data_IF_912445629892
#
_entry.id   IF_912445629892
#
_cell.length_a   1.000
_cell.length_b   1.000
_cell.length_c   1.000
_cell.angle_alpha   90.00
_cell.angle_beta   90.00
_cell.angle_gamma   90.00
#
_symmetry.space_group_name_H-M   'P 1'
#
loop_
_entity.id
_entity.type
_entity.pdbx_description
1 polymer ?
#
# COMPACT_ATOMS: atom_id res chain seq x y z
N UNK A 1 -16.02 21.82 24.04
CA UNK A 1 -16.72 20.37 23.24
C UNK A 1 -17.38 20.72 21.68
N UNK A 2 -17.62 21.57 20.99
CA UNK A 2 -17.96 22.03 19.90
C UNK A 2 -16.48 22.29 19.33
N UNK A 3 -15.52 22.94 19.61
CA UNK A 3 -14.18 22.94 18.97
C UNK A 3 -13.48 21.70 19.12
N UNK A 4 -13.53 20.70 19.60
CA UNK A 4 -13.29 19.60 19.86
C UNK A 4 -14.02 18.28 18.83
N UNK A 5 -15.13 18.51 18.77
CA UNK A 5 -16.20 17.45 17.70
C UNK A 5 -15.69 18.10 16.07
N UNK A 6 -15.31 19.75 15.63
CA UNK A 6 -15.28 20.11 14.45
C UNK A 6 -13.60 19.81 14.59
N UNK A 7 -12.93 19.55 15.09
CA UNK A 7 -11.45 19.46 15.04
C UNK A 7 -11.50 17.96 14.52
N UNK A 8 -11.85 16.65 14.83
CA UNK A 8 -11.91 15.61 14.89
C UNK A 8 -12.29 15.29 13.74
N UNK A 9 -14.06 16.18 13.50
CA UNK A 9 -14.35 16.40 12.44
C UNK A 9 -13.77 16.28 10.83
N UNK A 10 -12.73 17.56 11.46
CA UNK A 10 -12.15 18.11 10.12
C UNK A 10 -10.61 17.39 10.31
N UNK A 11 -10.02 16.30 10.93
CA UNK A 11 -9.08 15.63 11.13
C UNK A 11 -9.56 14.05 10.72
N UNK A 12 -10.49 13.88 10.69
CA UNK A 12 -11.08 12.53 10.05
C UNK A 12 -11.28 12.82 8.24
N UNK A 13 -11.50 13.66 7.88
CA UNK A 13 -11.98 13.99 6.44
C UNK A 13 -10.78 14.05 6.02
N UNK A 14 -9.28 14.78 6.82
CA UNK A 14 -8.28 14.69 6.17
C UNK A 14 -7.26 13.64 6.12
N UNK A 15 -7.56 12.76 6.88
CA UNK A 15 -7.32 11.34 7.10
C UNK A 15 -7.95 10.54 5.87
N UNK A 16 -9.32 10.50 5.41
CA UNK A 16 -9.99 10.09 4.41
C UNK A 16 -9.36 10.55 3.17
N UNK A 17 -9.33 11.82 2.96
CA UNK A 17 -8.71 12.52 1.38
C UNK A 17 -7.39 11.39 1.27
N UNK A 18 -6.41 11.87 2.31
CA UNK A 18 -5.05 10.66 2.09
C UNK A 18 -5.61 9.19 1.91
N UNK A 19 -6.22 8.64 1.92
CA UNK A 19 -6.74 7.50 2.24
C UNK A 19 -6.89 7.29 0.68
N UNK A 20 -8.36 8.39 0.09
CA UNK A 20 -8.52 8.12 -0.95
C UNK A 20 -7.60 8.56 -2.19
N UNK A 21 -6.44 9.28 -2.13
CA UNK A 21 -5.21 9.46 -2.87
C UNK A 21 -4.53 7.98 -2.71
N UNK A 22 -4.17 7.67 -1.83
CA UNK A 22 -3.59 6.41 -1.38
C UNK A 22 -4.06 5.07 -2.17
N UNK A 23 -5.37 5.15 -2.14
CA UNK A 23 -6.05 4.03 -3.00
C UNK A 23 -6.29 4.67 -4.41
N UNK A 24 -6.13 5.55 -4.77
CA UNK A 24 -5.96 5.40 -6.50
C UNK A 24 -4.44 4.98 -6.65
N UNK A 25 -3.62 5.49 -6.08
CA UNK A 25 -2.26 4.81 -6.16
C UNK A 25 -2.22 3.65 -6.72
N UNK A 26 -2.59 2.59 -5.61
CA UNK A 26 -2.93 1.47 -5.28
C UNK A 26 -3.96 0.77 -6.57
N UNK A 27 -4.96 1.50 -7.25
CA UNK A 27 -5.22 1.15 -7.99
C UNK A 27 -4.21 1.28 -10.18
N UNK A 28 -3.59 2.20 -10.07
CA UNK A 28 -2.54 2.43 -10.88
C UNK A 28 -1.64 1.48 -10.21
N UNK A 29 -1.24 1.08 -9.58
CA UNK A 29 -0.56 -0.17 -9.39
C UNK A 29 -0.98 -1.32 -9.84
N UNK A 30 -1.98 -1.44 -9.69
CA UNK A 30 -2.49 -3.10 -9.84
C UNK A 30 -2.45 -2.88 -11.57
N UNK A 31 -2.83 -1.79 -11.98
CA UNK A 31 -3.14 -1.57 -13.44
C UNK A 31 -1.69 -2.14 -14.54
N UNK A 32 -0.69 -1.19 -13.42
CA UNK A 32 0.97 -1.49 -14.24
C UNK A 32 0.92 -2.93 -13.65
N UNK A 33 0.59 -3.47 -12.64
CA UNK A 33 1.35 -4.70 -12.67
C UNK A 33 0.58 -6.20 -13.40
N UNK A 34 -0.73 -5.83 -13.61
CA UNK A 34 -2.22 -6.46 -14.31
C UNK A 34 -1.24 -6.50 -15.56
N UNK A 35 -1.09 -5.37 -16.59
CA UNK A 35 -0.30 -5.57 -17.46
C UNK A 35 0.60 -5.78 -17.93
N UNK A 36 1.81 -6.08 -16.91
CA UNK A 36 3.11 -6.37 -17.24
C UNK A 36 2.54 -8.31 -17.11
N UNK A 37 2.16 -8.84 -16.00
CA UNK A 37 1.97 -10.33 -15.65
C UNK A 37 0.97 -10.47 -16.84
N UNK A 38 0.29 -10.05 -17.53
CA UNK A 38 -0.63 -10.45 -18.87
C UNK A 38 0.45 -10.73 -19.49
N UNK A 39 1.44 -10.09 -20.15
CA UNK A 39 2.66 -10.40 -21.00
C UNK A 39 3.39 -12.04 -20.85
N UNK A 40 2.18 -12.80 -21.67
CA UNK A 40 3.26 -14.28 -21.44
C UNK A 40 4.48 -14.55 -21.78
N UNK A 41 5.46 -14.04 -21.69
CA UNK A 41 6.83 -14.40 -21.68
C UNK A 41 7.84 -13.27 -21.83
N UNK A 42 8.60 -13.14 -21.52
CA UNK A 42 9.77 -11.99 -21.77
C UNK A 42 10.74 -12.31 -21.96
N UNK A 43 11.07 -10.87 -23.00
CA UNK A 43 12.47 -11.08 -23.94
C UNK A 43 13.48 -9.99 -23.58
N UNK A 44 14.66 -10.55 -22.92
CA UNK A 44 16.12 -9.33 -22.24
C UNK A 44 16.02 -8.25 -23.16
N UNK A 45 15.89 -8.57 -24.83
CA UNK A 45 15.74 -7.82 -25.76
C UNK A 45 15.70 -6.32 -26.36
N UNK A 46 13.80 -6.70 -25.72
CA UNK A 46 12.78 -5.98 -26.04
C UNK A 46 12.62 -4.65 -24.52
N UNK A 47 12.92 -3.79 -25.10
CA UNK A 47 13.00 -2.37 -24.32
C UNK A 47 11.92 -2.35 -23.76
N UNK A 48 10.54 -2.06 -24.29
CA UNK A 48 9.69 -2.08 -23.45
C UNK A 48 9.00 -3.28 -22.47
N UNK A 49 9.40 -4.64 -22.16
CA UNK A 49 9.66 -4.96 -21.36
C UNK A 49 9.99 -4.74 -19.96
N UNK A 50 11.65 -4.17 -20.93
CA UNK A 50 12.71 -3.26 -19.20
C UNK A 50 11.99 -2.47 -18.61
N UNK A 51 11.40 -1.18 -19.49
CA UNK A 51 10.54 -0.23 -19.33
C UNK A 51 9.68 -0.30 -18.63
N UNK A 52 8.92 -1.13 -19.00
CA UNK A 52 7.23 -1.46 -18.28
C UNK A 52 7.93 -1.93 -16.52
N UNK A 53 8.50 -3.19 -16.35
CA UNK A 53 9.03 -3.77 -15.31
C UNK A 53 9.77 -2.56 -14.10
N UNK A 54 10.68 -1.36 -14.70
CA UNK A 54 10.73 -0.54 -14.58
C UNK A 54 10.08 0.71 -13.68
N UNK A 55 9.00 0.62 -14.45
CA UNK A 55 7.81 1.86 -14.58
C UNK A 55 6.88 1.06 -13.50
N UNK A 56 6.87 0.20 -12.88
CA UNK A 56 5.62 -1.17 -12.01
C UNK A 56 7.12 -0.86 -10.49
N UNK A 57 8.45 -0.89 -11.00
CA UNK A 57 8.64 -0.67 -9.33
C UNK A 57 8.98 0.83 -9.25
N UNK A 58 9.08 1.81 -9.53
CA UNK A 58 9.30 2.90 -9.10
C UNK A 58 7.58 3.13 -8.68
N UNK A 59 6.04 2.74 -9.66
CA UNK A 59 4.76 3.09 -8.93
C UNK A 59 4.81 2.42 -7.46
N UNK A 60 5.35 0.83 -7.24
CA UNK A 60 5.66 -0.12 -6.26
C UNK A 60 6.13 0.51 -4.86
N UNK A 61 7.21 1.28 -5.10
CA UNK A 61 8.23 1.48 -4.16
C UNK A 61 7.71 3.04 -3.91
N UNK A 62 6.86 4.07 -4.84
CA UNK A 62 5.61 5.18 -3.95
C UNK A 62 5.07 4.91 -3.47
N UNK A 63 4.15 3.60 -3.68
CA UNK A 63 2.89 3.44 -2.98
C UNK A 63 3.28 2.88 -1.87
N UNK A 64 4.52 2.30 -1.59
CA UNK A 64 5.20 1.44 0.09
C UNK A 64 5.65 3.26 0.72
N UNK A 65 6.44 4.01 -0.09
CA UNK A 65 6.97 4.31 0.41
C UNK A 65 5.60 5.48 1.14
N UNK A 66 4.64 6.15 0.35
CA UNK A 66 3.67 6.54 0.60
C UNK A 66 2.76 5.74 1.80
N UNK A 67 2.40 4.96 1.58
CA UNK A 67 1.75 4.09 2.97
C UNK A 67 2.76 4.28 4.62
N UNK A 68 4.11 3.93 4.62
CA UNK A 68 4.60 3.91 5.74
C UNK A 68 5.15 5.37 6.42
N UNK A 69 4.84 6.71 5.32
CA UNK A 69 5.50 7.88 5.62
C UNK A 69 4.48 8.61 6.26
N UNK A 70 2.89 8.21 5.65
CA UNK A 70 2.26 8.96 5.18
C UNK A 70 0.49 8.66 5.99
N UNK A 71 0.10 7.46 4.85
CA UNK A 71 -1.06 6.83 5.65
C UNK A 71 -1.60 6.29 6.95
N UNK A 72 -0.21 5.43 7.18
CA UNK A 72 -0.17 4.39 8.70
C UNK A 72 0.29 5.37 9.89
N UNK A 73 0.78 6.39 9.64
CA UNK A 73 1.21 7.36 10.69
C UNK A 73 -0.11 7.91 11.07
N UNK A 74 -0.65 8.30 9.77
CA UNK A 74 -2.23 9.07 10.16
C UNK A 74 -3.49 8.36 10.92
N UNK A 75 -3.29 7.08 9.93
CA UNK A 75 -4.52 6.32 10.72
C UNK A 75 -4.09 5.69 12.90
N UNK A 76 -2.76 5.46 12.78
CA UNK A 76 -2.44 5.46 14.04
C UNK A 76 -2.56 6.83 15.09
N UNK A 77 -2.23 7.75 14.71
CA UNK A 77 -2.69 9.34 15.32
C UNK A 77 -4.25 8.93 15.33
N UNK A 78 -5.09 8.59 14.43
CA UNK A 78 -6.53 8.66 14.67
C UNK A 78 -7.28 7.96 15.22
N UNK A 79 -6.78 6.50 15.62
CA UNK A 79 -7.08 5.62 16.61
C UNK A 79 -6.38 6.09 18.04
N UNK A 80 -5.15 6.58 18.22
CA UNK A 80 -5.08 7.51 19.39
C UNK A 80 -5.63 8.67 20.00
N UNK A 81 -6.29 9.35 19.05
CA UNK A 81 -7.23 10.29 19.23
C UNK A 81 -8.48 9.97 19.44
N UNK A 82 -9.07 9.12 19.35
CA UNK A 82 -10.23 7.97 19.46
C UNK A 82 -9.70 7.33 20.95
N UNK A 83 -8.90 6.86 21.35
CA UNK A 83 -8.59 6.15 22.71
C UNK A 83 -8.84 5.12 22.31
N UNK A 84 -8.88 4.67 20.75
CA UNK A 84 -9.29 3.13 19.91
C UNK A 84 -8.58 2.14 20.71
N UNK A 85 -8.26 1.46 21.54
CA UNK A 85 -7.02 0.48 22.22
C UNK A 85 -6.94 -0.61 21.41
N UNK A 86 -8.37 -1.16 21.40
CA UNK A 86 -8.60 -2.16 20.40
C UNK A 86 -8.29 -2.51 19.40
N UNK A 87 -8.49 -0.76 18.68
CA UNK A 87 -8.04 -1.07 17.39
C UNK A 87 -6.76 -0.94 16.93
N UNK A 88 -5.89 -0.22 17.86
CA UNK A 88 -4.73 0.18 17.88
C UNK A 88 -3.85 -1.31 18.17
N UNK A 89 -4.55 -2.33 19.69
CA UNK A 89 -3.76 -3.28 19.05
C UNK A 89 -3.50 -4.72 17.74
N UNK A 90 -4.86 -4.05 17.35
CA UNK A 90 -5.32 -5.07 15.62
C UNK A 90 -4.05 -4.40 14.64
N UNK A 91 -4.24 -3.33 14.48
CA UNK A 91 -3.72 -2.44 13.82
C UNK A 91 -2.07 -2.66 14.02
N UNK A 92 -1.20 -2.85 15.21
CA UNK A 92 -0.07 -3.51 15.55
C UNK A 92 0.05 -5.05 14.84
N UNK A 93 -0.82 -5.82 14.81
CA UNK A 93 -0.38 -6.73 14.40
C UNK A 93 -0.45 -7.40 12.70
N UNK A 94 -1.54 -5.99 12.26
CA UNK A 94 -1.39 -5.87 10.58
C UNK A 94 -0.66 -5.47 10.10
N UNK A 95 0.12 -4.40 11.14
CA UNK A 95 0.96 -3.89 10.30
C UNK A 95 3.04 -4.91 10.48
N UNK A 96 2.77 -5.70 11.37
CA UNK A 96 3.72 -6.91 10.99
C UNK A 96 3.65 -7.59 9.86
N UNK A 97 2.60 -8.02 9.33
CA UNK A 97 2.02 -8.57 8.01
C UNK A 97 2.36 -7.95 7.23
N UNK A 98 2.36 -6.53 7.11
CA UNK A 98 2.82 -5.53 6.13
C UNK A 98 4.06 -5.26 6.00
N UNK A 99 5.01 -4.96 7.14
CA UNK A 99 6.14 -5.07 7.18
C UNK A 99 6.80 -6.25 6.31
N UNK A 100 6.44 -7.47 6.46
CA UNK A 100 6.84 -8.97 5.67
C UNK A 100 6.99 -8.89 4.53
N UNK A 101 5.73 -7.91 3.93
CA UNK A 101 5.58 -7.98 2.46
C UNK A 101 6.43 -6.88 1.68
N UNK A 102 6.62 -5.55 2.62
CA UNK A 102 7.66 -4.79 2.19
C UNK A 102 9.09 -4.85 2.22
N UNK A 103 9.36 -5.65 2.52
CA UNK A 103 11.05 -6.48 2.29
C UNK A 103 10.60 -7.32 1.24
N UNK A 104 9.93 -8.03 1.19
CA UNK A 104 9.76 -8.54 -0.37
C UNK A 104 9.80 -7.84 -1.33
N UNK A 105 8.71 -6.78 -1.10
CA UNK A 105 8.19 -5.66 -2.79
C UNK A 105 9.66 -4.85 -3.02
N UNK A 106 10.31 -4.89 -1.68
CA UNK A 106 11.90 -4.14 -1.96
C UNK A 106 12.84 -4.77 -2.68
N UNK A 107 13.06 -5.93 -1.99
CA UNK A 107 13.93 -7.28 -2.78
C UNK A 107 13.25 -7.15 -4.28
N UNK A 108 12.11 -6.86 -4.47
CA UNK A 108 11.97 -7.28 -6.30
C UNK A 108 12.48 -6.09 -6.56
N UNK A 109 12.12 -5.21 -6.28
CA UNK A 109 12.66 -3.43 -6.75
C UNK A 109 14.31 -3.34 -7.12
N UNK A 110 14.74 -3.81 -5.71
CA UNK A 110 16.39 -3.72 -5.65
C UNK A 110 16.90 -4.77 -7.00
N UNK A 111 16.14 -5.71 -7.17
CA UNK A 111 16.71 -6.98 -7.85
C UNK A 111 16.51 -6.12 -9.87
N UNK A 112 15.72 -5.54 -9.71
CA UNK A 112 15.34 -5.42 -10.98
C UNK A 112 15.69 -3.90 -11.44
N UNK A 113 15.95 -3.35 -10.60
CA UNK A 113 16.91 -1.88 -10.47
C UNK A 113 18.38 -2.75 -10.95
N UNK A 114 19.36 -3.45 -10.62
CA UNK A 114 20.57 -3.95 -10.91
C UNK A 114 20.78 -4.71 -12.22
N UNK A 115 19.39 -5.54 -12.67
CA UNK A 115 19.45 -6.90 -13.51
C UNK A 115 18.69 -6.33 -14.95
N UNK A 116 19.41 -6.69 -16.17
CA UNK A 116 18.16 -6.41 -17.23
C UNK A 116 17.81 -8.19 -17.87
N UNK A 117 18.39 -9.39 -16.90
CA UNK A 117 17.82 -10.11 -17.08
C UNK A 117 16.36 -10.71 -16.49
N UNK A 118 15.56 -10.94 -17.36
CA UNK A 118 13.81 -10.99 -17.48
C UNK A 118 13.68 -12.89 -16.96
N UNK A 119 15.02 -13.43 -17.09
CA UNK A 119 14.37 -15.03 -17.07
C UNK A 119 13.63 -14.95 -16.01
N UNK A 120 13.67 -15.12 -15.05
CA UNK A 120 12.90 -15.01 -13.93
C UNK A 120 11.88 -14.18 -13.40
N UNK A 121 11.37 -13.31 -13.74
CA UNK A 121 10.10 -11.91 -14.16
C UNK A 121 8.96 -12.68 -13.68
N UNK A 122 8.80 -13.97 -14.93
CA UNK A 122 7.77 -14.49 -14.65
C UNK A 122 7.01 -14.98 -13.16
N UNK A 123 8.23 -15.91 -12.35
CA UNK A 123 7.81 -15.96 -10.99
C UNK A 123 8.41 -15.16 -10.31
N UNK A 124 8.78 -14.38 -10.27
CA UNK A 124 9.26 -12.89 -9.49
C UNK A 124 7.76 -12.01 -9.56
N UNK A 125 7.09 -12.08 -10.60
CA UNK A 125 5.47 -11.12 -10.69
C UNK A 125 4.87 -12.07 -9.95
N UNK A 126 4.35 -13.37 -10.18
CA UNK A 126 4.13 -14.36 -9.48
C UNK A 126 3.89 -14.31 -7.64
N UNK A 127 5.20 -14.19 -7.14
CA UNK A 127 5.91 -13.44 -6.00
C UNK A 127 4.62 -12.73 -5.44
N UNK A 128 5.39 -11.34 -6.22
CA UNK A 128 4.41 -9.80 -6.10
C UNK A 128 3.60 -10.15 -5.84
N UNK A 129 2.70 -10.38 -6.98
CA UNK A 129 1.36 -10.44 -6.64
C UNK A 129 0.74 -11.48 -5.42
N UNK A 130 1.15 -11.88 -4.90
CA UNK A 130 0.74 -12.63 -3.23
C UNK A 130 0.88 -11.93 -2.49
N UNK A 131 2.17 -11.17 -2.80
CA UNK A 131 2.35 -10.48 -1.43
C UNK A 131 1.82 -9.00 -1.47
N UNK A 132 1.84 -8.50 -2.50
CA UNK A 132 0.09 -7.06 -2.86
C UNK A 132 -1.24 -7.71 -2.33
N UNK A 133 -1.06 -8.89 -2.31
CA UNK A 133 -2.85 -9.24 -1.99
C UNK A 133 -2.46 -9.40 -0.57
N UNK A 134 -1.76 -10.01 0.12
CA UNK A 134 -1.83 -10.06 1.03
C UNK A 134 -1.17 -8.77 2.28
N UNK A 135 -0.59 -7.42 1.19
CA UNK A 135 -0.62 -6.54 2.07
C UNK A 135 -1.69 -6.18 1.81
N UNK A 136 -2.37 -5.66 0.74
CA UNK A 136 -3.86 -5.07 0.51
C UNK A 136 -4.63 -5.27 1.44
N UNK A 137 -4.90 -6.67 2.02
CA UNK A 137 -5.69 -7.32 2.85
C UNK A 137 -5.23 -6.64 4.26
N UNK A 138 -4.28 -6.31 4.31
CA UNK A 138 -3.82 -5.99 5.98
C UNK A 138 -4.29 -4.27 6.15
N UNK A 139 -3.71 -3.75 4.87
CA UNK A 139 -3.96 -2.38 4.43
C UNK A 139 -5.80 -2.06 4.44
N UNK A 140 -6.47 -3.08 4.12
CA UNK A 140 -7.93 -2.43 4.02
C UNK A 140 -8.35 -3.08 5.45
N UNK A 141 -7.92 -3.87 6.20
CA UNK A 141 -8.38 -3.74 7.45
C UNK A 141 -7.88 -2.71 8.55
N UNK A 142 -6.72 -2.46 8.10
CA UNK A 142 -6.38 -1.40 8.79
C UNK A 142 -6.82 -0.03 9.11
N UNK A 143 -7.45 0.21 8.04
CA UNK A 143 -8.53 1.22 7.25
C UNK A 143 -9.81 0.86 8.06
N UNK A 144 -10.52 -0.45 8.03
CA UNK A 144 -11.57 -0.57 8.60
C UNK A 144 -11.81 -0.26 10.06
N UNK A 145 -10.38 -0.42 10.98
CA UNK A 145 -10.62 -0.79 12.31
C UNK A 145 -9.59 0.35 12.83
N UNK A 146 -9.33 1.59 12.20
CA UNK A 146 -8.83 2.88 12.44
C UNK A 146 -9.17 3.89 11.66
N UNK A 147 -10.32 4.02 11.05
CA UNK A 147 -10.83 4.94 10.25
C UNK A 147 -12.50 4.73 9.89
N UNK A 148 -12.55 3.48 9.39
CA UNK A 148 -14.65 3.38 8.79
C UNK A 148 -14.87 3.56 10.35
N UNK A 149 -14.52 2.43 11.24
CA UNK A 149 -15.19 2.67 12.49
C UNK A 149 -15.35 3.22 13.02
N UNK A 150 -14.68 4.98 13.43
CA UNK A 150 -14.94 6.19 13.41
C UNK A 150 -15.56 7.04 12.92
N UNK A 151 -16.16 6.59 11.93
CA UNK A 151 -16.92 7.87 10.74
C UNK A 151 -18.19 7.40 12.18
N UNK A 152 -19.07 7.15 12.52
CA UNK A 152 -20.27 7.65 13.35
C UNK A 152 -19.77 8.22 14.20
N UNK A 153 -18.63 8.43 14.91
CA UNK A 153 -18.03 9.37 16.26
C UNK A 153 -17.98 10.88 15.83
N UNK A 154 -18.00 10.75 14.24
CA UNK A 154 -17.47 12.28 13.81
C UNK A 154 -19.30 12.86 12.90
N UNK A 155 -20.01 12.30 13.03
CA UNK A 155 -21.09 12.26 12.03
C UNK A 155 -22.17 13.41 12.75
#
# INVERSE_FOLDING_TARGET
MLENCQSAKERWGGVNDIIDRWLHERQQLLVEYCSLSGVGSFDETNVEHQEQVKRLCQIMVDYVSAGHFEVYDQLIKEGKDFNDRPGLAQAAKLYKIIDLTTEALLDFNDKYQETDDLSALAQDLSDVGQHLETRFSAEDQMIEVLHTSHKELVA
#
